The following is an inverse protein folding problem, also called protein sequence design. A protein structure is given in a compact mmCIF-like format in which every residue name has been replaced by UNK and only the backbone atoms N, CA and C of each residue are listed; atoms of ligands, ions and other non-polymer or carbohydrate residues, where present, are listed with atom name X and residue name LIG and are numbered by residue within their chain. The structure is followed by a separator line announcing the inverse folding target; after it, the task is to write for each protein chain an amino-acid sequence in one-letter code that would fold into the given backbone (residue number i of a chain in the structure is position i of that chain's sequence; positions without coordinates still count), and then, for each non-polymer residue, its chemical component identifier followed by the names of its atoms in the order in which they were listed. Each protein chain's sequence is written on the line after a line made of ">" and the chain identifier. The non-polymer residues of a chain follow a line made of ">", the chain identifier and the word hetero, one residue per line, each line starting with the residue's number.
data_IF_530954055808
#
_entry.id   IF_530954055808
#
_cell.length_a   1.000
_cell.length_b   1.000
_cell.length_c   1.000
_cell.angle_alpha   90.00
_cell.angle_beta   90.00
_cell.angle_gamma   90.00
#
_symmetry.space_group_name_H-M   'P 1'
#
loop_
_entity.id
_entity.type
_entity.pdbx_description
1 polymer ?
#
# COMPACT_ATOMS: atom_id res chain seq x y z
N UNK A 1 11.14 -6.93 3.77
CA UNK A 1 9.97 -7.32 2.93
C UNK A 1 10.36 -6.20 1.93
N UNK A 2 9.94 -6.19 0.75
CA UNK A 2 10.13 -5.31 -0.42
C UNK A 2 8.36 -5.64 -0.87
N UNK A 3 8.34 -3.95 -1.15
CA UNK A 3 6.68 -4.50 -1.62
C UNK A 3 6.80 -3.47 -3.22
N UNK A 4 5.69 -4.15 -3.62
CA UNK A 4 5.81 -4.16 -5.07
C UNK A 4 4.41 -3.34 -5.58
N UNK A 5 4.34 -2.54 -6.81
CA UNK A 5 3.05 -2.35 -7.55
C UNK A 5 2.39 -3.43 -7.63
N UNK A 6 0.98 -3.22 -6.87
CA UNK A 6 0.06 -4.28 -7.13
C UNK A 6 -0.23 -5.31 -5.81
N UNK A 7 0.54 -5.36 -5.11
CA UNK A 7 0.90 -6.10 -3.82
C UNK A 7 -0.61 -5.62 -2.84
N UNK A 8 -1.19 -6.37 -2.42
CA UNK A 8 -2.32 -6.76 -1.34
C UNK A 8 -1.83 -5.90 0.18
N UNK A 9 -2.63 -5.06 0.40
CA UNK A 9 -1.63 -4.33 2.05
C UNK A 9 -2.98 -4.03 2.83
N UNK A 10 -3.01 -4.33 3.85
CA UNK A 10 -3.99 -3.58 5.23
C UNK A 10 -3.42 -2.46 5.79
N UNK A 11 -4.48 -1.76 5.63
CA UNK A 11 -4.18 -0.26 6.73
C UNK A 11 -5.29 0.29 7.18
N UNK A 12 -5.00 0.58 8.30
CA UNK A 12 -6.35 0.98 9.60
C UNK A 12 -7.56 -0.35 9.27
N UNK A 13 -7.22 -1.74 9.31
CA UNK A 13 -8.30 -2.77 9.28
C UNK A 13 -8.65 -2.86 7.79
N UNK A 14 -9.17 -2.17 6.66
CA UNK A 14 -8.89 -2.26 5.57
C UNK A 14 -7.96 -2.23 4.38
N UNK A 15 -8.67 -3.01 3.45
CA UNK A 15 -7.38 -3.86 2.35
C UNK A 15 -7.38 -2.49 1.17
N UNK A 16 -5.87 -2.39 0.76
CA UNK A 16 -5.70 -1.47 -0.10
C UNK A 16 -4.93 -1.96 -1.31
N UNK A 17 -4.71 -1.72 -2.29
CA UNK A 17 -3.33 -2.05 -2.89
C UNK A 17 -2.38 -1.15 -3.41
N UNK A 18 -0.74 -1.40 -3.78
CA UNK A 18 0.11 -0.64 -3.58
C UNK A 18 0.10 -0.36 -5.09
N UNK A 19 -0.68 1.13 -5.02
CA UNK A 19 -0.38 1.91 -6.88
C UNK A 19 1.33 2.23 -7.13
N UNK A 20 1.85 2.62 -6.25
CA UNK A 20 3.84 3.51 -6.33
C UNK A 20 4.64 2.88 -5.08
N UNK A 21 5.73 2.83 -5.06
CA UNK A 21 6.89 2.45 -4.03
C UNK A 21 7.90 2.96 -4.29
N UNK A 22 8.02 4.01 -3.06
CA UNK A 22 8.94 5.21 -2.98
C UNK A 22 10.16 4.29 -2.13
N UNK A 23 11.43 4.69 -3.18
CA UNK A 23 12.56 4.60 -2.03
C UNK A 23 12.75 5.49 -0.37
N UNK A 24 11.92 5.85 -0.38
CA UNK A 24 11.80 6.68 1.26
C UNK A 24 11.44 5.83 2.00
N UNK A 25 10.90 4.93 1.60
CA UNK A 25 10.04 3.99 2.27
C UNK A 25 8.64 4.23 2.66
N UNK A 26 8.22 5.11 1.68
CA UNK A 26 6.96 5.13 1.85
C UNK A 26 5.82 4.68 0.42
N UNK A 27 4.91 4.35 0.70
CA UNK A 27 3.58 3.95 -0.38
C UNK A 27 2.47 4.66 -1.02
N UNK A 28 2.03 4.79 -2.00
CA UNK A 28 0.80 4.70 -2.58
C UNK A 28 -0.23 3.75 -2.85
N UNK A 29 -1.04 3.83 -1.53
CA UNK A 29 -1.83 2.66 -1.89
C UNK A 29 -3.66 3.15 -1.87
N UNK A 30 -4.26 2.36 -2.70
CA UNK A 30 -6.09 2.79 -3.11
C UNK A 30 -6.72 1.81 -3.07
N UNK A 31 -7.97 2.15 -2.16
CA UNK A 31 -9.09 1.10 -2.69
C UNK A 31 -9.78 0.29 -3.99
N UNK A 32 -9.51 1.69 -4.72
CA UNK A 32 -10.47 1.56 -6.23
C UNK A 32 -9.38 2.26 -6.92
N UNK A 33 -9.73 2.29 -7.88
CA UNK A 33 -9.19 3.26 -9.12
C UNK A 33 -8.26 4.07 -8.70
N UNK A 34 -7.46 4.76 -9.15
CA UNK A 34 -5.88 5.87 -9.07
C UNK A 34 -6.79 6.78 -7.96
N UNK A 35 -7.84 7.37 -8.19
CA UNK A 35 -8.68 8.60 -7.80
C UNK A 35 -8.24 9.19 -6.21
N UNK A 36 -8.38 7.70 -5.24
CA UNK A 36 -8.41 8.17 -4.20
C UNK A 36 -7.14 7.15 -3.49
N UNK A 37 -5.88 7.27 -3.42
CA UNK A 37 -4.35 7.23 -3.06
C UNK A 37 -4.30 7.95 -1.73
N UNK A 38 -3.93 7.03 -0.90
CA UNK A 38 -2.87 7.58 0.46
C UNK A 38 -1.49 7.31 0.75
N UNK A 39 -0.78 7.72 1.25
CA UNK A 39 0.52 7.81 1.22
C UNK A 39 0.44 7.65 2.74
N UNK A 40 0.98 6.56 2.60
CA UNK A 40 1.52 6.00 3.68
C UNK A 40 2.85 5.21 3.86
N UNK A 41 3.69 5.19 5.54
CA UNK A 41 4.91 4.18 5.60
C UNK A 41 4.79 3.20 5.63
N UNK A 42 5.59 2.34 5.14
CA UNK A 42 5.48 1.38 5.07
C UNK A 42 5.22 0.45 6.26
N UNK A 43 5.63 0.83 7.78
CA UNK A 43 5.32 0.27 8.88
C UNK A 43 4.16 0.53 9.56
N UNK A 44 3.55 1.15 8.64
CA UNK A 44 2.23 1.03 9.06
C UNK A 44 0.67 0.54 8.30
N UNK A 45 1.57 -0.66 7.62
CA UNK A 45 0.69 -0.94 6.61
C UNK A 45 0.69 -2.67 7.14
N UNK A 46 0.68 -4.15 6.72
CA UNK A 46 0.46 -4.96 6.65
C UNK A 46 0.27 -5.85 5.36
N UNK A 47 1.54 -6.51 4.75
CA UNK A 47 1.48 -7.38 3.49
C UNK A 47 0.29 -8.20 3.81
N UNK A 48 -0.67 -8.54 3.09
CA UNK A 48 -1.78 -9.40 2.87
C UNK A 48 -0.84 -10.43 1.94
N UNK A 49 -0.58 -11.75 3.06
CA UNK A 49 -0.10 -12.23 2.09
C UNK A 49 -1.42 -13.60 1.83
N UNK A 50 -1.69 -13.79 0.75
CA UNK A 50 -2.36 -15.21 0.06
C UNK A 50 -1.85 -16.57 0.55
#
# INVERSE_FOLDING_TARGET
>A
MQFHSGDKVVYNNEEYVVQWVYDTGYLEISKDRISNCVLVHITEIVLKKE
#
